data_IF_207118843513
#
_entry.id   IF_207118843513
#
_cell.length_a   1.000
_cell.length_b   1.000
_cell.length_c   1.000
_cell.angle_alpha   90.00
_cell.angle_beta   90.00
_cell.angle_gamma   90.00
#
_symmetry.space_group_name_H-M   'P 1'
#
loop_
_entity.id
_entity.type
_entity.pdbx_description
1 polymer ?
#
# COMPACT_ATOMS: atom_id res chain seq x y z
N UNK A 1 2.88 1.36 -34.25
CA UNK A 1 3.07 0.69 -33.67
C UNK A 1 2.85 -0.61 -34.15
N UNK A 2 3.58 -1.61 -33.87
CA UNK A 2 2.95 -3.04 -34.00
C UNK A 2 2.27 -3.56 -32.95
N UNK A 3 1.07 -4.67 -32.54
CA UNK A 3 0.61 -5.53 -31.71
C UNK A 3 1.60 -5.77 -30.32
N UNK A 4 3.04 -6.11 -30.97
CA UNK A 4 4.15 -6.32 -30.05
C UNK A 4 4.90 -5.18 -29.01
N UNK A 5 4.87 -4.18 -30.11
CA UNK A 5 5.10 -2.72 -29.17
C UNK A 5 4.43 -2.25 -28.13
N UNK A 6 3.39 -2.67 -28.41
CA UNK A 6 1.99 -1.94 -27.14
C UNK A 6 2.12 -3.02 -26.49
N UNK A 7 2.26 -4.41 -26.37
CA UNK A 7 2.18 -5.48 -25.34
C UNK A 7 3.71 -4.97 -24.57
N UNK A 8 5.13 -5.13 -25.08
CA UNK A 8 6.20 -4.42 -24.25
C UNK A 8 5.84 -2.95 -23.66
N UNK A 9 5.12 -2.13 -23.83
CA UNK A 9 5.24 -1.16 -23.54
C UNK A 9 4.13 -1.24 -22.32
N UNK A 10 2.80 -1.84 -22.40
CA UNK A 10 1.90 -2.28 -21.17
C UNK A 10 2.63 -3.01 -20.02
N UNK A 11 3.45 -4.14 -20.45
CA UNK A 11 4.42 -4.88 -19.72
C UNK A 11 5.42 -3.86 -18.93
N UNK A 12 6.02 -3.12 -19.62
CA UNK A 12 6.99 -2.14 -18.89
C UNK A 12 6.32 -1.26 -17.97
N UNK A 13 5.01 -1.08 -18.43
CA UNK A 13 4.41 -0.05 -16.97
C UNK A 13 4.19 -0.65 -15.95
N UNK A 14 3.35 -1.69 -16.34
CA UNK A 14 2.77 -3.11 -15.16
C UNK A 14 3.98 -3.57 -14.76
N UNK A 15 5.40 -3.62 -14.99
CA UNK A 15 5.93 -3.63 -14.23
C UNK A 15 6.81 -2.69 -13.09
N UNK A 16 6.95 -1.34 -14.04
CA UNK A 16 7.66 0.07 -12.98
C UNK A 16 6.46 0.33 -11.77
N UNK A 17 5.31 0.49 -12.21
CA UNK A 17 4.27 0.43 -11.40
C UNK A 17 4.23 -0.51 -10.04
N UNK A 18 3.85 -1.80 -10.57
CA UNK A 18 3.32 -3.04 -9.88
C UNK A 18 4.70 -3.86 -8.97
N UNK A 19 5.65 -3.71 -9.69
CA UNK A 19 6.71 -4.91 -9.12
C UNK A 19 7.61 -3.87 -8.11
N UNK A 20 8.09 -2.63 -8.79
CA UNK A 20 8.69 -1.08 -8.45
C UNK A 20 8.11 -0.99 -6.94
N UNK A 21 7.11 0.48 -7.90
CA UNK A 21 6.62 1.25 -6.99
C UNK A 21 5.93 0.58 -5.74
N UNK A 22 4.75 -0.26 -5.99
CA UNK A 22 4.16 -1.13 -4.99
C UNK A 22 4.98 -1.71 -4.12
N UNK A 23 5.76 -2.78 -4.58
CA UNK A 23 6.43 -3.58 -3.89
C UNK A 23 6.98 -2.68 -2.69
N UNK A 24 7.99 -1.42 -3.08
CA UNK A 24 8.39 -0.60 -2.48
C UNK A 24 7.95 0.24 -0.94
N UNK A 25 6.17 0.86 -1.65
CA UNK A 25 5.45 0.85 -0.84
C UNK A 25 5.11 0.30 0.05
N UNK A 26 4.68 -1.15 -0.56
CA UNK A 26 4.62 -1.78 0.93
C UNK A 26 5.54 -2.26 1.75
N UNK A 27 6.37 -2.76 1.41
CA UNK A 27 8.15 -2.75 2.32
C UNK A 27 7.95 -1.44 3.53
N UNK A 28 8.40 -0.46 2.58
CA UNK A 28 8.75 0.85 3.25
C UNK A 28 7.03 1.05 4.54
N UNK A 29 5.97 1.13 4.29
CA UNK A 29 5.23 1.00 5.63
C UNK A 29 4.52 0.10 5.98
N UNK A 30 4.63 -0.97 6.03
CA UNK A 30 4.08 -2.40 6.83
C UNK A 30 5.43 -3.02 7.13
N UNK A 31 6.48 -2.89 6.69
CA UNK A 31 8.20 -3.58 7.04
C UNK A 31 8.15 -2.42 8.45
N UNK A 32 8.75 -1.54 7.54
CA UNK A 32 9.71 0.04 8.36
C UNK A 32 9.04 0.57 9.24
N UNK A 33 8.12 1.33 8.77
CA UNK A 33 7.39 2.09 9.70
C UNK A 33 6.37 1.04 11.01
N UNK A 34 6.14 0.62 10.46
CA UNK A 34 5.29 -0.52 11.29
C UNK A 34 6.18 -1.06 12.85
N UNK A 35 6.67 -1.52 11.58
CA UNK A 35 7.87 -2.50 12.86
C UNK A 35 8.65 -1.55 13.78
N UNK A 36 8.76 -0.94 13.49
CA UNK A 36 9.56 0.80 14.11
C UNK A 36 8.67 1.64 15.29
N UNK A 37 7.44 1.52 15.44
CA UNK A 37 6.38 2.14 15.68
C UNK A 37 6.35 0.78 17.05
N UNK A 38 6.09 -0.27 16.43
CA UNK A 38 6.04 -1.63 17.38
C UNK A 38 6.82 -1.78 18.75
N UNK A 39 8.21 -1.54 17.99
CA UNK A 39 9.52 -1.82 18.57
C UNK A 39 9.51 -0.23 19.57
N UNK A 40 9.34 0.70 19.56
CA UNK A 40 9.71 1.95 20.23
C UNK A 40 8.82 2.23 21.50
N UNK A 41 7.31 1.66 21.12
CA UNK A 41 6.22 1.41 22.08
C UNK A 41 6.83 0.49 22.91
N UNK A 42 7.21 -1.05 22.81
CA UNK A 42 7.43 -1.81 23.64
C UNK A 42 8.43 -1.82 24.33
N UNK A 43 9.73 -1.86 23.92
CA UNK A 43 11.23 -1.57 24.12
C UNK A 43 11.38 -0.32 25.01
N UNK A 44 10.31 0.88 24.88
CA UNK A 44 10.47 2.04 25.51
C UNK A 44 9.26 2.55 26.59
N UNK A 45 8.36 2.89 25.64
CA UNK A 45 7.24 3.41 26.59
C UNK A 45 6.34 2.55 27.26
N UNK A 46 6.18 1.45 27.21
CA UNK A 46 5.31 0.40 27.66
C UNK A 46 6.45 -0.36 28.60
N UNK A 47 7.60 -0.51 28.79
CA UNK A 47 8.68 -0.84 29.72
C UNK A 47 8.64 0.60 30.76
N UNK A 48 8.42 1.42 30.46
CA UNK A 48 8.95 2.35 31.36
C UNK A 48 7.19 2.87 32.30
N UNK A 49 5.96 2.67 31.70
CA UNK A 49 4.67 2.74 31.84
C UNK A 49 4.62 1.61 32.99
N UNK A 50 5.00 0.16 33.31
CA UNK A 50 5.01 -0.77 34.24
C UNK A 50 5.48 -0.59 35.65
N UNK A 51 6.77 0.58 35.24
CA UNK A 51 7.41 0.67 36.65
C UNK A 51 6.95 1.88 37.03
N UNK A 52 6.06 2.81 36.73
CA UNK A 52 5.93 4.31 37.10
C UNK A 52 3.96 4.13 37.28
N UNK A 53 3.48 2.82 36.87
CA UNK A 53 1.83 3.32 36.47
C UNK A 53 1.32 2.04 37.24
N UNK A 54 0.18 1.81 37.69
CA UNK A 54 -0.64 0.44 38.07
C UNK A 54 -0.87 -0.18 36.75
N UNK A 55 -0.97 -1.32 37.15
CA UNK A 55 -1.22 -2.22 35.44
C UNK A 55 -1.94 -2.27 34.96
N UNK A 56 -3.30 -1.70 35.40
CA UNK A 56 -4.28 -1.55 34.84
C UNK A 56 -4.55 -0.20 33.40
N UNK A 57 -4.06 0.63 33.93
CA UNK A 57 -3.43 1.59 33.19
C UNK A 57 -3.07 1.53 31.75
N UNK A 58 -1.66 1.31 31.88
CA UNK A 58 -0.45 0.27 31.25
C UNK A 58 -1.45 -0.83 30.45
N UNK A 59 -1.89 -0.89 30.67
CA UNK A 59 -2.76 -2.15 30.13
C UNK A 59 -3.55 -1.66 29.24
N UNK A 60 -4.79 -0.18 29.46
CA UNK A 60 -5.44 0.22 28.71
C UNK A 60 -4.82 0.84 27.40
N UNK A 61 -3.71 1.55 27.77
CA UNK A 61 -3.23 2.37 26.85
C UNK A 61 -1.68 1.13 25.89
N UNK A 62 -1.45 -0.26 26.27
CA UNK A 62 -1.66 -1.12 25.17
C UNK A 62 -2.64 -1.47 24.24
N UNK A 63 -3.59 -1.39 24.93
CA UNK A 63 -5.01 -1.97 24.17
C UNK A 63 -5.33 -1.03 23.29
N UNK A 64 -5.22 0.64 23.73
CA UNK A 64 -5.41 1.32 22.59
C UNK A 64 -4.76 1.41 21.45
N UNK A 65 -3.24 1.23 21.69
CA UNK A 65 -2.14 1.53 20.79
C UNK A 65 -2.46 0.58 19.27
N UNK A 66 -2.56 -1.00 19.94
CA UNK A 66 -2.97 -2.21 19.67
C UNK A 66 -4.27 -1.77 18.32
N UNK A 67 -5.77 -1.44 19.34
CA UNK A 67 -7.00 -0.90 18.47
C UNK A 67 -6.39 0.24 16.59
N UNK A 68 -5.67 1.30 17.46
CA UNK A 68 -4.95 2.19 16.37
C UNK A 68 -4.03 1.90 15.54
N UNK A 69 -2.96 0.47 15.61
CA UNK A 69 -2.40 0.27 14.89
C UNK A 69 -3.35 -0.77 13.96
N UNK A 70 -4.04 -1.58 14.09
CA UNK A 70 -4.67 -2.37 13.55
C UNK A 70 -6.06 -1.69 12.79
N UNK A 71 -6.52 -0.37 12.90
CA UNK A 71 -7.26 0.27 11.92
C UNK A 71 -6.30 0.82 10.92
N UNK A 72 -4.71 1.55 11.46
CA UNK A 72 -3.99 2.22 10.28
C UNK A 72 -3.52 0.59 9.17
N UNK A 73 -3.57 -0.71 9.46
CA UNK A 73 -3.06 -1.74 8.91
C UNK A 73 -4.23 -1.80 8.06
N UNK A 74 -5.52 -1.87 8.21
CA UNK A 74 -6.70 -2.11 7.48
C UNK A 74 -6.91 -0.55 6.64
N UNK A 75 -6.65 0.42 7.05
CA UNK A 75 -6.26 1.69 6.04
C UNK A 75 -5.68 1.88 5.24
N UNK A 76 -4.69 0.83 5.78
CA UNK A 76 -3.30 1.00 4.89
C UNK A 76 -3.42 -0.22 3.55
N UNK A 77 -4.14 -1.63 3.70
CA UNK A 77 -4.43 -2.42 3.35
C UNK A 77 -5.65 -2.03 2.15
N UNK A 78 -6.94 -1.58 2.79
CA UNK A 78 -7.57 -0.88 1.90
C UNK A 78 -7.18 0.26 0.51
N UNK A 79 -6.16 1.00 0.99
CA UNK A 79 -5.92 1.97 0.06
C UNK A 79 -4.89 1.66 -0.94
N UNK A 80 -4.26 0.17 -0.36
CA UNK A 80 -3.73 -0.77 -1.84
C UNK A 80 -4.49 -1.44 -2.47
N UNK A 81 -5.26 -2.01 -1.91
CA UNK A 81 -6.35 -2.73 -2.77
C UNK A 81 -6.72 -2.17 -3.89
N UNK A 82 -7.41 -0.39 -2.99
CA UNK A 82 -8.03 0.17 -4.09
C UNK A 82 -7.16 0.57 -5.22
N UNK A 83 -5.85 1.21 -5.11
CA UNK A 83 -4.92 1.49 -6.20
C UNK A 83 -4.76 -0.22 -7.29
N UNK A 84 -4.45 -1.01 -6.75
CA UNK A 84 -4.27 -2.29 -7.64
C UNK A 84 -5.37 -2.31 -8.40
N UNK A 85 -7.04 -2.07 -8.17
CA UNK A 85 -8.32 -2.22 -8.88
C UNK A 85 -8.30 -1.18 -9.95
N UNK A 86 -7.54 -0.20 -9.81
CA UNK A 86 -7.53 1.38 -10.08
C UNK A 86 -6.51 0.89 -11.32
N UNK A 87 -5.40 0.43 -11.09
CA UNK A 87 -4.65 0.36 -12.05
C UNK A 87 -4.83 -1.39 -12.94
N UNK A 88 -5.42 -2.21 -12.73
CA UNK A 88 -6.28 -2.79 -13.38
C UNK A 88 -6.69 -2.53 -14.56
N UNK A 89 -7.84 -1.19 -14.24
CA UNK A 89 -8.84 -1.33 -15.03
C UNK A 89 -8.46 -0.75 -16.29
N UNK A 90 -7.51 0.79 -15.47
CA UNK A 90 -6.27 1.63 -16.55
C UNK A 90 -5.69 0.68 -17.63
N UNK A 91 -5.54 -0.66 -17.19
CA UNK A 91 -4.49 -1.41 -18.13
C UNK A 91 -5.70 -2.67 -18.99
N UNK A 92 -6.69 -2.17 -18.84
CA UNK A 92 -7.68 -3.18 -18.94
C UNK A 92 -8.16 -2.10 -20.36
N UNK A 93 -8.31 -0.88 -19.94
CA UNK A 93 -9.29 0.24 -20.98
C UNK A 93 -8.39 0.49 -21.72
N UNK A 94 -7.06 0.86 -21.32
CA UNK A 94 -5.81 1.02 -22.23
C UNK A 94 -6.01 -0.57 -23.38
N UNK A 95 -5.59 -1.20 -22.92
CA UNK A 95 -5.62 -2.15 -23.59
C UNK A 95 -6.45 -2.41 -24.88
N UNK A 96 -7.69 -2.09 -24.41
CA UNK A 96 -8.76 -2.01 -24.97
C UNK A 96 -8.76 -1.02 -26.41
N UNK A 97 -8.96 -0.08 -25.99
CA UNK A 97 -8.88 1.07 -26.85
C UNK A 97 -7.67 0.87 -28.32
N UNK A 98 -6.39 0.01 -27.51
CA UNK A 98 -5.30 -0.15 -28.41
C UNK A 98 -5.32 -1.02 -29.21
N UNK A 99 -5.95 -1.97 -28.70
CA UNK A 99 -6.93 -3.60 -29.94
C UNK A 99 -7.41 -2.98 -30.87
N UNK A 100 -8.56 -1.67 -31.04
CA UNK A 100 -9.58 -1.10 -31.71
C UNK A 100 -8.93 -0.12 -32.48
N UNK A 101 -7.59 0.05 -32.01
CA UNK A 101 -6.68 0.86 -33.02
C UNK A 101 -7.24 2.20 -32.81
N UNK A 102 -7.42 2.33 -31.37
CA UNK A 102 -8.16 4.09 -31.16
C UNK A 102 -6.42 4.40 -30.64
N UNK A 103 -5.85 5.46 -30.84
CA UNK A 103 -4.78 5.79 -30.24
C UNK A 103 -4.82 7.34 -29.07
N UNK A 104 -6.18 7.72 -29.47
CA UNK A 104 -6.49 8.75 -28.71
C UNK A 104 -6.94 8.28 -26.86
N UNK A 105 -6.42 8.27 -25.91
CA UNK A 105 -5.60 7.88 -24.80
C UNK A 105 -6.71 8.39 -23.72
N UNK A 106 -7.33 9.89 -24.07
CA UNK A 106 -6.95 10.62 -23.17
C UNK A 106 -8.37 10.67 -22.72
N UNK A 107 -9.35 9.64 -23.05
CA UNK A 107 -10.56 9.01 -22.57
C UNK A 107 -10.36 8.09 -21.49
N UNK A 108 -9.33 6.99 -21.05
CA UNK A 108 -8.92 6.13 -20.30
C UNK A 108 -8.38 6.52 -19.68
N UNK A 109 -7.31 7.35 -19.48
CA UNK A 109 -6.56 8.33 -18.43
C UNK A 109 -7.03 9.45 -17.87
N UNK A 110 -8.03 9.56 -17.51
CA UNK A 110 -9.13 10.89 -16.89
C UNK A 110 -9.12 10.42 -15.65
#
# INVERSE_FOLDING_TARGET
MSSGDIDDAMKAFYRAVYDDAYKEMYRSVYTDAYKDVYRTFYSGVMKDAYDVKPYSEASDEQSDLYRTMSDAQSDFYQAMSDAQSDLYTMHSDVYGELYDKNYDLSKVLD
#
